data_IF_945675805840
#
_entry.id   IF_945675805840
#
_cell.length_a   1.000
_cell.length_b   1.000
_cell.length_c   1.000
_cell.angle_alpha   90.00
_cell.angle_beta   90.00
_cell.angle_gamma   90.00
#
_symmetry.space_group_name_H-M   'P 1'
#
loop_
_entity.id
_entity.type
_entity.pdbx_description
1 polymer ?
#
# COMPACT_ATOMS: atom_id res chain seq x y z
N UNK A 1 -14.47 -1.05 -15.65
CA UNK A 1 -15.67 0.11 -14.77
C UNK A 1 -16.70 0.38 -15.55
N UNK A 2 -18.09 0.46 -15.28
CA UNK A 2 -19.35 0.29 -15.19
C UNK A 2 -20.23 1.59 -15.36
N UNK A 3 -19.68 2.34 -13.72
CA UNK A 3 -20.64 3.53 -13.49
C UNK A 3 -19.77 4.99 -14.03
N UNK A 4 -20.53 5.32 -13.98
CA UNK A 4 -19.91 7.39 -14.95
C UNK A 4 -19.51 7.98 -13.85
N UNK A 5 -20.24 7.75 -12.41
CA UNK A 5 -20.38 8.32 -10.96
C UNK A 5 -19.05 8.00 -10.60
N UNK A 6 -18.74 7.07 -10.44
CA UNK A 6 -17.54 6.71 -9.90
C UNK A 6 -16.11 7.95 -10.56
N UNK A 7 -16.14 8.82 -9.27
CA UNK A 7 -14.92 9.32 -10.22
C UNK A 7 -13.47 9.28 -9.93
N UNK A 8 -13.19 8.75 -8.41
CA UNK A 8 -11.83 8.43 -8.50
C UNK A 8 -11.61 8.24 -7.13
N UNK A 9 -10.22 8.70 -6.45
CA UNK A 9 -9.52 8.48 -5.02
C UNK A 9 -9.89 9.86 -4.34
N UNK A 10 -10.08 9.98 -3.64
CA UNK A 10 -9.39 11.43 -3.11
C UNK A 10 -8.98 11.20 -2.12
N UNK A 11 -7.97 12.20 -1.52
CA UNK A 11 -6.76 12.11 -0.07
C UNK A 11 -5.94 11.36 -0.62
N UNK A 12 -5.23 11.25 0.73
CA UNK A 12 -3.92 10.18 0.89
C UNK A 12 -4.34 8.98 2.12
N UNK A 13 -3.07 8.47 3.05
CA UNK A 13 -2.91 8.11 3.58
C UNK A 13 -4.49 8.22 4.98
N UNK A 14 -4.80 7.33 5.48
CA UNK A 14 -5.49 7.15 6.60
C UNK A 14 -5.10 8.19 7.99
N UNK A 15 -4.05 8.38 8.53
CA UNK A 15 -4.06 9.46 9.27
C UNK A 15 -3.97 10.83 8.71
N UNK A 16 -4.23 11.23 7.69
CA UNK A 16 -4.28 12.32 7.05
C UNK A 16 -5.57 12.48 7.02
N UNK A 17 -6.65 11.90 7.68
CA UNK A 17 -8.25 12.17 7.00
C UNK A 17 -8.52 13.19 8.19
N UNK A 18 -8.11 13.32 9.46
CA UNK A 18 -8.98 14.66 10.02
C UNK A 18 -8.33 15.78 9.79
N UNK A 19 -7.09 16.07 8.50
CA UNK A 19 -7.01 17.28 8.28
C UNK A 19 -8.14 17.50 6.35
N UNK A 20 -7.89 16.37 5.68
CA UNK A 20 -8.59 15.92 4.02
C UNK A 20 -10.20 16.04 4.64
N UNK A 21 -10.58 15.67 5.26
CA UNK A 21 -11.90 15.55 5.70
C UNK A 21 -12.67 16.98 6.31
N UNK A 22 -12.12 17.25 6.78
CA UNK A 22 -12.04 18.83 7.78
C UNK A 22 -13.51 19.59 6.86
N UNK A 23 -13.03 20.07 5.51
CA UNK A 23 -14.06 20.79 4.45
C UNK A 23 -14.21 20.15 3.49
N UNK A 24 -14.32 18.91 3.30
CA UNK A 24 -14.70 18.19 2.45
C UNK A 24 -16.04 18.10 2.07
N UNK A 25 -17.05 18.91 1.30
CA UNK A 25 -18.61 18.73 0.69
C UNK A 25 -19.23 17.26 0.77
N UNK A 26 -18.67 16.44 1.22
CA UNK A 26 -19.13 14.96 1.15
C UNK A 26 -19.56 14.28 2.40
N UNK A 27 -20.09 13.49 2.39
CA UNK A 27 -20.37 12.63 3.32
C UNK A 27 -19.32 11.40 3.56
N UNK A 28 -18.71 10.74 4.40
CA UNK A 28 -17.83 10.05 4.66
C UNK A 28 -18.04 8.56 5.26
N UNK A 29 -18.16 7.44 4.32
CA UNK A 29 -18.78 6.26 4.96
C UNK A 29 -17.12 5.20 5.43
N UNK A 30 -17.32 4.48 6.41
CA UNK A 30 -16.19 3.68 6.90
C UNK A 30 -16.71 2.78 7.18
N UNK A 31 -16.17 1.60 6.28
CA UNK A 31 -16.84 0.32 6.06
C UNK A 31 -15.62 -0.54 6.79
N UNK A 32 -14.03 -0.04 7.06
CA UNK A 32 -13.20 -0.22 8.37
C UNK A 32 -12.33 0.45 8.53
N UNK A 33 -11.50 -0.44 9.74
CA UNK A 33 -10.68 0.79 9.67
C UNK A 33 -9.77 1.55 8.97
N UNK A 34 -9.11 2.50 8.91
CA UNK A 34 -9.14 2.92 10.30
C UNK A 34 -9.75 4.67 10.51
N UNK A 35 -10.74 4.34 10.85
CA UNK A 35 -10.93 5.68 11.49
C UNK A 35 -10.58 6.60 13.38
N UNK A 36 -10.40 7.83 12.58
CA UNK A 36 -9.80 8.22 13.39
C UNK A 36 -10.92 9.21 14.72
N UNK A 37 -10.92 9.87 15.60
CA UNK A 37 -11.82 10.18 16.26
C UNK A 37 -12.27 11.67 15.30
N UNK A 38 -13.65 11.73 15.07
CA UNK A 38 -14.08 12.85 13.70
C UNK A 38 -13.74 14.38 14.48
N UNK A 39 -13.72 14.66 13.91
CA UNK A 39 -13.35 16.51 14.22
C UNK A 39 -14.80 16.87 14.40
N UNK A 40 -15.41 18.07 15.07
CA UNK A 40 -16.37 18.33 15.16
C UNK A 40 -16.99 19.49 13.81
N UNK A 41 -15.96 19.98 13.04
CA UNK A 41 -16.07 20.26 11.73
C UNK A 41 -16.58 19.04 10.48
N UNK A 42 -16.63 17.91 10.92
CA UNK A 42 -17.43 16.86 10.14
C UNK A 42 -17.85 15.64 10.54
N UNK A 43 -18.14 15.53 11.70
CA UNK A 43 -18.64 14.74 12.44
C UNK A 43 -19.73 14.22 11.92
N UNK A 44 -20.54 15.32 11.41
CA UNK A 44 -22.06 15.81 11.21
C UNK A 44 -22.57 14.64 10.20
N UNK A 45 -21.01 14.37 9.30
CA UNK A 45 -21.52 14.02 7.59
C UNK A 45 -20.41 12.47 7.61
N UNK A 46 -20.56 12.06 9.06
CA UNK A 46 -19.51 10.84 8.98
C UNK A 46 -20.45 9.28 9.30
N UNK A 47 -20.56 8.85 8.54
CA UNK A 47 -21.40 7.51 9.02
C UNK A 47 -20.77 5.88 8.82
N UNK A 48 -20.86 4.91 9.73
CA UNK A 48 -20.21 3.78 9.95
C UNK A 48 -21.07 2.90 9.17
N UNK A 49 -20.55 1.38 9.03
CA UNK A 49 -20.88 0.20 8.50
C UNK A 49 -20.16 -1.21 9.37
N UNK A 50 -20.31 -2.23 8.64
CA UNK A 50 -20.22 -3.77 9.15
C UNK A 50 -19.49 -3.20 10.51
N UNK A 51 -18.19 -3.80 10.91
CA UNK A 51 -17.45 -3.65 11.97
C UNK A 51 -17.00 -2.22 12.91
N UNK A 52 -17.45 -1.43 12.04
CA UNK A 52 -17.08 -0.06 11.92
C UNK A 52 -17.88 0.60 13.16
N UNK A 53 -17.34 1.17 14.44
CA UNK A 53 -18.43 2.10 14.96
C UNK A 53 -17.79 3.10 15.85
N UNK A 54 -18.57 4.34 15.96
CA UNK A 54 -17.80 5.46 17.02
C UNK A 54 -19.32 6.05 17.71
N UNK A 55 -19.16 6.14 18.79
CA UNK A 55 -20.10 7.07 19.37
C UNK A 55 -20.99 8.31 18.82
N UNK A 56 -22.02 8.62 18.79
CA UNK A 56 -22.57 9.01 18.19
C UNK A 56 -22.84 9.27 16.73
N UNK A 57 -21.94 8.66 16.24
CA UNK A 57 -22.23 8.42 14.72
C UNK A 57 -23.31 7.49 14.16
N UNK A 58 -23.91 8.13 12.94
CA UNK A 58 -24.95 7.27 12.41
C UNK A 58 -24.18 6.27 11.78
N UNK A 59 -25.13 4.45 12.14
CA UNK A 59 -24.41 3.67 11.80
C UNK A 59 -25.31 2.68 10.51
N UNK A 60 -24.81 2.65 9.79
CA UNK A 60 -25.61 1.53 8.80
C UNK A 60 -25.68 0.24 8.92
N UNK A 61 -26.95 -0.29 8.83
CA UNK A 61 -26.48 -1.99 9.10
C UNK A 61 -26.53 -3.08 7.94
N UNK A 62 -27.03 -4.00 8.90
CA UNK A 62 -26.79 -5.09 7.56
C UNK A 62 -27.51 -4.87 6.33
N UNK A 63 -27.86 -4.30 6.29
CA UNK A 63 -29.09 -4.19 5.03
C UNK A 63 -28.72 -3.31 4.11
N UNK A 64 -27.68 -2.26 4.77
CA UNK A 64 -26.99 -2.07 3.94
C UNK A 64 -27.60 -0.22 3.00
N UNK A 65 -28.57 0.05 3.65
CA UNK A 65 -29.74 0.85 2.88
C UNK A 65 -28.21 2.15 3.47
N UNK A 66 -28.13 2.65 2.48
CA UNK A 66 -27.27 4.09 1.96
C UNK A 66 -28.27 5.12 1.91
N UNK A 67 -29.39 5.10 2.39
CA UNK A 67 -30.20 6.57 1.93
C UNK A 67 -30.18 7.58 2.33
N UNK A 68 -29.57 7.33 3.93
CA UNK A 68 -29.10 8.24 4.77
C UNK A 68 -27.79 8.97 4.56
N UNK A 69 -26.77 8.12 3.98
CA UNK A 69 -25.52 8.99 3.30
C UNK A 69 -25.77 9.43 2.02
N UNK A 70 -26.99 9.38 1.32
CA UNK A 70 -27.25 9.96 -0.07
C UNK A 70 -27.90 11.12 -0.09
N UNK A 71 -28.85 10.95 0.86
CA UNK A 71 -29.58 12.31 1.42
C UNK A 71 -28.51 13.53 1.81
N UNK A 72 -27.57 13.57 3.05
CA UNK A 72 -27.06 13.78 3.40
C UNK A 72 -25.81 14.07 2.13
N UNK A 73 -25.55 13.73 1.19
CA UNK A 73 -24.69 14.15 0.10
C UNK A 73 -25.34 15.19 -1.11
N UNK A 74 -26.53 14.92 -0.91
CA UNK A 74 -27.62 16.08 -1.71
C UNK A 74 -28.13 17.11 -0.78
N UNK A 75 -27.96 17.10 0.17
CA UNK A 75 -27.94 18.13 1.08
C UNK A 75 -26.98 19.22 1.55
N UNK A 76 -25.50 18.56 1.13
CA UNK A 76 -24.31 19.21 1.38
C UNK A 76 -23.85 20.09 -0.25
N UNK A 77 -24.31 19.77 -1.03
CA UNK A 77 -24.49 19.85 -2.47
C UNK A 77 -23.18 19.43 -3.54
N UNK A 78 -22.03 19.18 -2.72
CA UNK A 78 -20.72 19.13 -3.38
C UNK A 78 -19.61 20.00 -3.58
N UNK A 79 -18.64 20.00 -4.41
CA UNK A 79 -18.07 21.09 -4.79
C UNK A 79 -18.45 21.98 -5.64
N UNK A 80 -18.05 23.65 -5.50
CA UNK A 80 -18.95 24.34 -6.40
C UNK A 80 -18.48 24.51 -7.99
N UNK A 81 -17.09 23.88 -7.80
CA UNK A 81 -15.98 24.02 -9.18
C UNK A 81 -15.20 23.03 -9.07
N UNK A 82 -14.89 22.70 -10.00
CA UNK A 82 -14.03 20.94 -10.88
C UNK A 82 -12.80 21.40 -9.68
N UNK A 83 -12.30 20.60 -8.74
CA UNK A 83 -11.30 20.40 -7.88
C UNK A 83 -9.72 19.77 -8.31
N UNK A 84 -8.87 20.19 -8.09
CA UNK A 84 -7.18 19.68 -8.52
C UNK A 84 -6.76 18.97 -7.19
N UNK A 85 -6.44 17.61 -7.04
CA UNK A 85 -5.72 17.04 -5.79
C UNK A 85 -4.71 16.89 -6.27
N UNK A 86 -3.52 16.72 -5.52
CA UNK A 86 -2.39 15.91 -5.96
C UNK A 86 -1.90 15.13 -4.66
N UNK A 87 -1.02 13.85 -4.71
CA UNK A 87 -0.65 13.44 -4.18
C UNK A 87 0.40 13.84 -2.87
N UNK A 88 1.36 13.32 -2.26
CA UNK A 88 2.20 13.91 -1.10
C UNK A 88 3.21 14.43 -1.92
N UNK A 89 3.76 13.92 -3.43
CA UNK A 89 5.14 14.26 -4.35
C UNK A 89 4.30 15.13 -5.38
N UNK A 90 3.19 15.69 -5.32
CA UNK A 90 2.89 16.36 -6.33
C UNK A 90 2.11 15.96 -7.41
N UNK A 91 1.76 14.60 -7.86
CA UNK A 91 1.29 13.77 -8.35
C UNK A 91 0.11 13.98 -8.63
N UNK A 92 -0.62 14.40 -9.90
CA UNK A 92 -2.34 13.97 -9.97
C UNK A 92 -2.99 12.97 -10.17
N UNK A 93 -2.01 11.68 -10.54
CA UNK A 93 -2.94 11.09 -10.91
C UNK A 93 -1.76 9.44 -10.68
N UNK A 94 -2.50 8.64 -10.71
CA UNK A 94 -1.90 7.63 -10.18
C UNK A 94 -2.45 5.46 -10.96
N UNK A 95 -1.37 5.33 -11.74
CA UNK A 95 -2.13 3.73 -11.89
C UNK A 95 -2.13 3.09 -11.47
N UNK A 96 -3.31 2.11 -11.08
CA UNK A 96 -3.67 0.79 -10.15
C UNK A 96 -3.53 -0.08 -11.45
N UNK A 97 -4.12 -1.68 -10.57
CA UNK A 97 -5.08 -2.43 -10.63
C UNK A 97 -3.65 -3.79 -11.41
N UNK A 98 -2.50 -3.63 -10.84
CA UNK A 98 -1.47 -4.96 -10.56
C UNK A 98 -1.72 -5.59 -10.10
N UNK A 99 -2.79 -6.00 -10.13
CA UNK A 99 -2.79 -7.77 -8.86
C UNK A 99 -2.70 -8.58 -10.05
N UNK A 100 -2.89 -10.16 -9.47
CA UNK A 100 -1.61 -11.09 -9.91
C UNK A 100 -2.16 -11.66 -11.71
N UNK A 101 -3.57 -11.49 -12.09
CA UNK A 101 -4.36 -11.87 -13.25
C UNK A 101 -3.36 -10.77 -14.06
N UNK A 102 -3.46 -9.19 -13.66
CA UNK A 102 -2.80 -8.30 -14.88
C UNK A 102 -1.47 -8.92 -14.83
N UNK A 103 -0.67 -8.49 -13.63
CA UNK A 103 0.77 -9.39 -14.35
C UNK A 103 1.15 -10.18 -14.99
N UNK A 104 0.16 -11.52 -14.38
CA UNK A 104 0.30 -12.59 -15.12
C UNK A 104 -0.17 -12.51 -16.18
N UNK A 105 -0.56 -11.92 -16.68
CA UNK A 105 -0.97 -11.52 -18.07
C UNK A 105 -0.25 -11.42 -19.16
N UNK A 106 0.70 -10.50 -18.55
CA UNK A 106 1.77 -9.86 -19.18
C UNK A 106 3.35 -10.88 -19.04
N UNK A 107 3.37 -11.66 -18.30
CA UNK A 107 4.73 -12.49 -17.37
C UNK A 107 5.46 -12.73 -18.62
N UNK A 108 5.29 -13.35 -20.15
CA UNK A 108 6.60 -13.19 -20.96
C UNK A 108 6.85 -11.78 -21.12
N UNK A 109 6.48 -10.71 -21.17
CA UNK A 109 6.81 -9.15 -20.86
C UNK A 109 8.15 -9.48 -19.69
N UNK A 110 7.53 -9.40 -18.84
CA UNK A 110 8.33 -9.38 -17.19
C UNK A 110 9.60 -10.38 -17.65
N UNK A 111 9.06 -11.98 -17.94
CA UNK A 111 10.11 -12.61 -17.74
C UNK A 111 11.25 -12.04 -18.98
N UNK A 112 10.85 -12.05 -19.90
CA UNK A 112 11.81 -11.41 -21.11
C UNK A 112 12.45 -10.24 -20.73
N UNK A 113 12.31 -9.38 -20.01
CA UNK A 113 12.64 -7.91 -19.81
C UNK A 113 13.80 -8.58 -18.76
N UNK A 114 13.32 -9.17 -17.56
CA UNK A 114 14.39 -9.82 -16.54
C UNK A 114 15.79 -10.73 -17.35
N UNK A 115 14.97 -11.35 -18.13
CA UNK A 115 15.73 -12.57 -19.41
C UNK A 115 17.53 -11.77 -20.19
N UNK A 116 16.70 -10.29 -20.35
CA UNK A 116 17.62 -9.72 -21.56
C UNK A 116 18.44 -8.78 -20.30
N UNK A 117 18.10 -8.32 -18.94
CA UNK A 117 18.72 -7.63 -18.28
C UNK A 117 18.28 -5.90 -17.93
N UNK A 118 17.07 -6.08 -18.86
CA UNK A 118 16.33 -4.90 -18.73
C UNK A 118 15.57 -4.30 -17.59
N UNK A 119 15.17 -5.52 -17.05
CA UNK A 119 14.51 -5.21 -15.50
C UNK A 119 15.92 -6.25 -14.47
N UNK A 120 17.05 -5.82 -14.00
CA UNK A 120 17.48 -6.08 -12.74
C UNK A 120 17.35 -6.87 -11.20
N UNK A 121 16.06 -5.81 -10.96
CA UNK A 121 15.85 -5.84 -9.52
C UNK A 121 14.53 -5.70 -9.71
N UNK A 122 13.56 -6.65 -8.54
CA UNK A 122 12.36 -5.89 -7.83
C UNK A 122 12.34 -5.85 -6.46
N UNK A 123 11.61 -4.45 -5.71
CA UNK A 123 11.07 -4.36 -5.15
C UNK A 123 9.35 -4.51 -4.84
N UNK A 124 9.39 -4.90 -3.65
CA UNK A 124 8.16 -4.80 -2.97
C UNK A 124 7.91 -3.82 -1.95
N UNK A 125 7.60 -2.93 -2.13
CA UNK A 125 7.56 -1.68 -1.25
C UNK A 125 6.37 -1.36 -0.48
N UNK A 126 6.53 -1.73 0.50
CA UNK A 126 4.34 -1.26 0.82
C UNK A 126 4.10 -1.63 2.33
N UNK A 127 2.60 -1.85 2.73
CA UNK A 127 2.64 -2.55 3.81
C UNK A 127 1.40 -1.28 4.18
N UNK A 128 1.70 -0.80 5.61
CA UNK A 128 0.78 0.08 6.44
C UNK A 128 1.44 1.36 6.31
N UNK A 129 0.64 2.74 6.42
CA UNK A 129 1.07 3.84 6.70
C UNK A 129 0.81 4.20 8.23
N UNK A 130 1.24 5.37 8.50
CA UNK A 130 0.82 5.86 9.57
C UNK A 130 1.26 7.88 10.14
N UNK A 131 1.32 7.87 11.46
CA UNK A 131 1.44 8.87 11.92
C UNK A 131 2.67 9.35 12.72
N UNK A 132 3.39 7.86 12.42
CA UNK A 132 5.15 8.24 13.27
C UNK A 132 6.05 9.01 12.27
N UNK A 133 6.36 9.70 12.91
CA UNK A 133 7.72 9.72 11.82
C UNK A 133 9.08 9.09 11.47
N UNK A 134 9.42 9.40 10.35
CA UNK A 134 10.27 8.50 9.98
C UNK A 134 9.80 7.92 8.75
N UNK A 135 8.98 7.44 8.15
CA UNK A 135 7.92 6.88 7.12
C UNK A 135 8.19 7.97 6.08
N UNK A 136 8.91 9.25 5.83
CA UNK A 136 9.12 9.51 4.59
C UNK A 136 10.66 9.12 4.03
N UNK A 137 11.38 7.65 5.03
CA UNK A 137 12.31 6.89 4.58
C UNK A 137 11.85 6.10 3.24
N UNK A 138 10.73 5.69 3.10
CA UNK A 138 9.52 4.68 1.70
C UNK A 138 9.81 6.01 0.87
N UNK A 139 9.34 7.00 0.69
CA UNK A 139 9.73 7.93 -0.17
C UNK A 139 10.91 8.50 -0.98
N UNK A 140 11.76 7.86 0.22
CA UNK A 140 13.53 8.15 -0.30
C UNK A 140 14.01 7.15 -0.96
N UNK A 141 13.73 6.22 -0.57
CA UNK A 141 13.94 4.63 -0.95
C UNK A 141 13.51 4.33 -2.38
N UNK A 142 12.45 4.83 -2.38
CA UNK A 142 11.50 4.50 -4.27
C UNK A 142 12.73 5.30 -4.99
N UNK A 143 12.38 6.92 -3.79
CA UNK A 143 13.07 7.77 -5.05
C UNK A 143 14.58 7.16 -5.71
N UNK A 144 14.98 6.87 -5.05
CA UNK A 144 16.62 6.46 -5.10
C UNK A 144 16.54 4.57 -5.59
N UNK A 145 15.84 3.91 -6.02
CA UNK A 145 15.64 2.89 -6.60
C UNK A 145 16.04 3.07 -8.10
N UNK A 146 17.08 1.83 -8.48
CA UNK A 146 17.68 1.72 -9.47
C UNK A 146 16.94 1.47 -10.88
N UNK A 147 17.13 2.50 -12.21
CA UNK A 147 15.78 2.68 -13.18
C UNK A 147 16.19 1.63 -13.92
N UNK A 148 16.44 0.50 -13.93
CA UNK A 148 16.42 -0.64 -14.29
C UNK A 148 16.10 -1.67 -13.33
N UNK A 149 15.01 -1.13 -12.45
CA UNK A 149 14.47 -2.03 -11.54
C UNK A 149 13.30 -1.58 -11.54
N UNK A 150 11.75 -2.61 -11.26
CA UNK A 150 10.59 -2.31 -10.79
C UNK A 150 10.10 -2.01 -9.35
N UNK A 151 9.21 -1.81 -8.68
CA UNK A 151 8.56 -1.63 -7.01
C UNK A 151 7.10 -1.80 -8.04
N UNK A 152 7.28 -2.93 -6.93
CA UNK A 152 5.50 -3.53 -6.62
C UNK A 152 5.24 -3.04 -5.07
N UNK A 153 3.69 -2.49 -5.04
CA UNK A 153 3.21 -1.84 -4.17
C UNK A 153 2.03 -2.46 -3.68
N UNK A 154 1.65 -2.00 -2.63
CA UNK A 154 0.48 -2.43 -2.04
C UNK A 154 -0.08 -1.70 -0.73
N UNK A 155 -1.29 -1.97 -0.24
CA UNK A 155 -1.89 -1.25 1.26
C UNK A 155 -1.53 -0.09 1.01
N UNK A 156 -1.71 0.98 2.48
CA UNK A 156 -1.85 2.56 2.41
C UNK A 156 -0.35 3.02 2.28
N UNK A 157 0.29 2.11 2.74
CA UNK A 157 2.26 2.56 2.74
C UNK A 157 2.49 2.98 0.99
N UNK A 158 1.63 2.50 -0.13
CA UNK A 158 2.05 3.05 -0.97
C UNK A 158 1.43 4.63 -1.14
N UNK A 159 0.78 4.90 -0.70
CA UNK A 159 0.53 6.79 -0.32
C UNK A 159 1.63 7.49 -0.34
N UNK A 160 3.13 7.24 0.14
CA UNK A 160 4.32 7.54 0.66
C UNK A 160 4.81 7.93 -0.82
N UNK A 161 4.63 7.35 -2.12
CA UNK A 161 5.16 7.34 -3.19
C UNK A 161 4.50 6.81 -4.37
N UNK A 162 3.28 6.37 -4.35
CA UNK A 162 2.18 6.20 -5.63
C UNK A 162 1.86 6.92 -6.70
N UNK A 163 2.30 7.99 -6.16
CA UNK A 163 2.41 9.43 -6.98
C UNK A 163 3.36 9.87 -7.57
N UNK A 164 4.70 9.30 -7.46
CA UNK A 164 5.56 9.43 -7.96
C UNK A 164 5.91 8.99 -9.96
N UNK A 165 6.32 9.69 -9.98
CA UNK A 165 6.80 9.24 -12.10
C UNK A 165 8.17 9.04 -12.47
N UNK A 166 8.02 7.50 -12.35
CA UNK A 166 9.41 6.64 -12.06
C UNK A 166 9.56 5.92 -13.55
N UNK A 167 8.30 6.88 -14.73
CA UNK A 167 8.72 6.21 -15.87
C UNK A 167 8.30 4.24 -16.19
N UNK A 168 9.31 3.62 -17.31
CA UNK A 168 8.51 2.58 -17.81
C UNK A 168 9.95 2.06 -17.88
N UNK A 169 9.91 0.86 -18.27
CA UNK A 169 10.87 -0.01 -18.54
C UNK A 169 10.46 -1.22 -19.87
N UNK A 170 10.92 -1.39 -20.66
CA UNK A 170 10.08 -2.26 -21.87
C UNK A 170 8.38 -2.00 -21.91
N UNK A 171 7.80 -0.93 -21.77
CA UNK A 171 6.78 -0.83 -21.36
C UNK A 171 5.52 -1.12 -20.50
N UNK A 172 6.45 -1.22 -19.56
CA UNK A 172 6.16 -1.68 -17.84
C UNK A 172 6.35 -0.46 -17.14
N UNK A 173 5.05 -0.20 -16.31
CA UNK A 173 5.26 0.72 -15.27
C UNK A 173 6.06 0.56 -14.56
N UNK A 174 7.18 1.19 -14.39
CA UNK A 174 8.37 1.19 -13.09
C UNK A 174 8.10 0.84 -11.69
N UNK A 175 6.64 1.51 -11.18
CA UNK A 175 5.25 1.40 -10.50
C UNK A 175 3.96 0.27 -10.50
N UNK A 176 4.04 -0.61 -10.00
CA UNK A 176 3.20 -1.19 -9.90
C UNK A 176 2.43 -1.58 -8.49
N UNK A 177 1.05 -0.85 -8.68
CA UNK A 177 0.16 -0.84 -7.39
C UNK A 177 -0.54 -2.34 -6.89
N UNK A 178 -0.32 -3.18 -6.56
CA UNK A 178 -1.08 -4.39 -6.14
C UNK A 178 -2.29 -4.68 -5.80
N UNK A 179 -2.72 -3.12 -5.10
CA UNK A 179 -4.14 -3.01 -4.73
C UNK A 179 -3.94 -3.12 -3.20
N UNK A 180 -4.93 -3.31 -2.39
CA UNK A 180 -5.02 -3.32 -1.03
C UNK A 180 -3.84 -4.16 -0.39
N UNK A 181 -3.99 -4.44 1.13
CA UNK A 181 -2.63 -5.03 1.81
C UNK A 181 -3.47 -6.50 1.93
N UNK A 182 -4.60 -6.81 1.35
CA UNK A 182 -4.98 -8.45 0.99
C UNK A 182 -4.17 -8.81 -0.25
N UNK A 183 -4.15 -7.48 -0.99
CA UNK A 183 -3.32 -7.84 -2.59
C UNK A 183 -1.72 -8.41 -2.55
N UNK A 184 -1.58 -8.67 -0.77
CA UNK A 184 0.06 -9.47 -0.69
C UNK A 184 -0.32 -10.62 -1.03
N UNK A 185 -1.46 -11.07 -1.44
CA UNK A 185 -1.61 -12.73 -1.80
C UNK A 185 -1.22 -12.12 -3.30
N UNK A 186 -1.76 -11.08 -3.93
CA UNK A 186 -1.55 -11.20 -5.51
C UNK A 186 0.17 -11.30 -5.58
N UNK A 187 1.02 -10.08 -4.26
CA UNK A 187 2.52 -10.52 -4.82
C UNK A 187 2.86 -11.36 -4.23
N UNK A 188 2.51 -12.06 -4.23
CA UNK A 188 2.65 -13.85 -3.45
C UNK A 188 2.80 -15.12 -4.67
N UNK A 189 1.63 -14.44 -5.25
CA UNK A 189 1.54 -14.92 -6.62
C UNK A 189 2.21 -15.18 -7.52
N UNK A 190 2.13 -13.57 -7.84
CA UNK A 190 3.82 -12.85 -8.78
C UNK A 190 4.53 -13.70 -8.60
N UNK A 191 5.62 -13.41 -7.65
CA UNK A 191 6.75 -14.25 -6.76
C UNK A 191 6.61 -15.47 -7.16
N UNK A 192 5.55 -16.47 -6.60
CA UNK A 192 5.93 -17.89 -7.01
C UNK A 192 5.95 -17.95 -8.81
N UNK A 193 5.06 -17.28 -9.33
CA UNK A 193 4.94 -17.86 -10.70
C UNK A 193 6.32 -17.12 -11.59
N UNK A 194 7.38 -16.07 -11.19
CA UNK A 194 8.63 -15.50 -11.62
C UNK A 194 9.58 -16.71 -11.18
N UNK A 195 9.31 -17.39 -9.26
CA UNK A 195 10.48 -18.18 -9.22
C UNK A 195 10.31 -19.59 -9.74
N UNK A 196 9.19 -20.22 -10.30
CA UNK A 196 8.79 -20.69 -11.39
C UNK A 196 9.49 -21.08 -13.09
N UNK A 197 8.86 -19.64 -13.23
CA UNK A 197 10.16 -19.59 -14.44
C UNK A 197 10.93 -19.44 -14.67
N UNK A 198 12.27 -18.81 -13.74
CA UNK A 198 13.26 -18.78 -13.34
C UNK A 198 14.12 -20.49 -12.69
N UNK A 199 13.16 -21.45 -12.99
CA UNK A 199 13.41 -22.76 -11.95
C UNK A 199 14.14 -22.08 -10.60
N UNK A 200 13.92 -21.55 -9.69
CA UNK A 200 14.46 -21.14 -8.73
C UNK A 200 13.70 -20.88 -7.49
N UNK A 201 14.11 -20.84 -6.48
CA UNK A 201 12.88 -20.45 -5.20
C UNK A 201 12.64 -19.46 -5.12
N UNK A 202 11.79 -18.77 -4.76
CA UNK A 202 11.31 -17.11 -4.19
C UNK A 202 12.21 -16.17 -3.64
N UNK A 203 13.37 -17.11 -2.57
CA UNK A 203 14.30 -16.22 -1.68
C UNK A 203 15.38 -15.94 -3.10
N UNK A 204 15.44 -16.76 -4.01
CA UNK A 204 16.69 -16.39 -4.95
C UNK A 204 16.27 -15.54 -6.03
N UNK A 205 15.17 -15.34 -6.01
CA UNK A 205 15.07 -13.91 -7.07
C UNK A 205 15.24 -12.43 -6.53
N UNK A 206 15.56 -11.79 -7.97
CA UNK A 206 16.12 -10.56 -7.47
C UNK A 206 14.97 -9.45 -7.03
N UNK A 207 14.41 -10.09 -5.90
CA UNK A 207 13.27 -9.32 -5.15
C UNK A 207 14.12 -8.93 -3.99
N UNK A 208 13.26 -7.73 -3.58
CA UNK A 208 13.98 -7.56 -1.77
C UNK A 208 12.80 -6.82 -1.31
N UNK A 209 11.92 -6.95 -0.33
CA UNK A 209 11.32 -6.57 0.33
C UNK A 209 11.14 -5.96 1.93
N UNK A 210 10.57 -4.77 1.10
CA UNK A 210 11.11 -3.32 2.51
C UNK A 210 9.45 -3.10 2.97
N UNK A 211 9.22 -3.55 4.00
CA UNK A 211 7.89 -3.72 4.25
C UNK A 211 7.39 -2.15 5.63
N UNK A 212 6.61 -1.81 5.28
CA UNK A 212 5.96 -1.09 6.65
C UNK A 212 5.20 -1.68 7.20
N UNK A 213 4.78 -1.40 8.50
CA UNK A 213 3.76 -2.15 9.25
C UNK A 213 3.26 -0.38 10.14
N UNK A 214 1.96 -0.81 11.05
CA UNK A 214 1.12 -0.36 11.69
C UNK A 214 0.37 -1.26 12.58
N UNK A 215 -0.93 -1.73 11.68
CA UNK A 215 -2.16 -2.26 12.67
C UNK A 215 -1.81 -4.35 11.80
N UNK A 216 -2.89 -5.05 12.35
CA UNK A 216 -2.95 -6.38 13.07
C UNK A 216 -2.77 -6.75 11.81
N UNK A 217 -3.89 -6.32 10.38
CA UNK A 217 -3.48 -7.12 8.95
C UNK A 217 -1.68 -7.38 8.74
N UNK A 218 -1.37 -6.03 8.53
CA UNK A 218 0.31 -6.16 8.10
C UNK A 218 0.74 -7.39 9.65
N UNK A 219 0.54 -6.88 10.80
CA UNK A 219 1.33 -9.12 10.81
C UNK A 219 0.76 -10.16 10.68
N UNK A 220 -0.41 -10.29 10.54
CA UNK A 220 -0.84 -11.49 10.15
C UNK A 220 -0.60 -11.75 8.79
N UNK A 221 -0.41 -10.90 7.27
CA UNK A 221 0.73 -10.48 6.05
C UNK A 221 2.21 -11.18 6.56
N UNK A 222 2.51 -10.43 7.72
CA UNK A 222 4.14 -10.95 7.70
C UNK A 222 4.02 -12.20 8.04
N UNK A 223 3.25 -12.79 9.28
CA UNK A 223 3.21 -14.12 9.65
C UNK A 223 2.89 -15.07 8.29
N UNK A 224 2.41 -14.87 7.50
CA UNK A 224 2.23 -15.30 6.54
C UNK A 224 3.35 -15.56 5.41
N UNK A 225 4.27 -14.33 5.31
CA UNK A 225 5.25 -14.46 4.70
C UNK A 225 6.19 -15.47 5.32
N UNK A 226 6.35 -15.17 6.36
CA UNK A 226 7.34 -16.09 7.04
C UNK A 226 7.34 -17.70 7.04
N UNK A 227 5.75 -17.90 7.46
CA UNK A 227 4.90 -19.18 6.79
C UNK A 227 5.30 -19.77 6.06
N UNK A 228 5.46 -19.15 4.27
CA UNK A 228 5.99 -19.51 3.37
C UNK A 228 7.53 -19.34 3.64
N UNK A 229 8.31 -19.11 4.04
CA UNK A 229 9.74 -19.49 4.03
C UNK A 229 10.15 -18.16 3.64
N UNK A 230 9.77 -17.10 3.44
CA UNK A 230 10.23 -15.58 2.50
C UNK A 230 11.42 -15.12 3.79
N UNK A 231 12.59 -15.02 3.47
CA UNK A 231 13.50 -14.28 4.18
C UNK A 231 14.17 -12.85 4.04
N UNK A 232 14.87 -12.22 4.52
CA UNK A 232 15.79 -10.91 4.02
C UNK A 232 14.39 -9.98 4.20
N UNK A 233 13.50 -9.86 5.22
CA UNK A 233 12.45 -8.85 4.65
C UNK A 233 13.44 -7.95 5.96
N UNK A 234 12.91 -6.30 5.52
CA UNK A 234 13.51 -5.18 5.91
C UNK A 234 12.15 -4.64 6.46
N UNK A 235 11.68 -4.06 8.20
CA UNK A 235 10.61 -4.26 8.60
C UNK A 235 10.96 -2.78 8.88
N UNK A 236 9.63 -1.89 8.72
CA UNK A 236 10.14 -0.61 9.35
C UNK A 236 8.31 0.44 9.78
N UNK A 237 8.44 1.10 10.41
CA UNK A 237 9.53 2.36 10.90
C UNK A 237 10.56 2.20 12.05
N UNK A 238 9.32 0.90 13.08
CA UNK A 238 10.38 0.46 14.20
C UNK A 238 9.53 -0.97 14.20
N UNK A 239 10.21 -1.71 15.01
CA UNK A 239 10.20 -3.04 15.13
C UNK A 239 8.99 -2.85 16.42
N UNK A 240 7.85 -4.30 16.44
CA UNK A 240 6.86 -4.66 17.08
C UNK A 240 7.10 -4.66 18.26
N UNK A 241 6.22 -3.67 19.17
CA UNK A 241 7.03 -3.66 20.65
C UNK A 241 6.26 -4.68 21.52
N UNK A 242 5.63 -5.54 20.90
CA UNK A 242 4.95 -7.38 21.47
C UNK A 242 6.13 -7.94 21.33
N UNK A 243 6.92 -7.78 20.39
CA UNK A 243 7.89 -8.76 20.38
C UNK A 243 8.59 -8.53 21.11
N UNK A 244 9.38 -9.97 22.01
CA UNK A 244 10.23 -10.09 23.27
C UNK A 244 11.62 -10.63 22.43
N UNK A 245 12.73 -9.89 23.40
CA UNK A 245 14.07 -10.44 22.68
C UNK A 245 14.05 -11.70 21.88
N UNK A 246 13.67 -12.78 22.95
CA UNK A 246 13.78 -14.04 21.98
C UNK A 246 13.26 -14.56 21.20
N UNK A 247 11.84 -13.80 20.97
CA UNK A 247 11.37 -13.96 19.76
C UNK A 247 11.98 -13.10 18.21
N UNK A 248 12.65 -12.30 18.69
CA UNK A 248 13.22 -11.14 17.86
C UNK A 248 14.12 -11.87 17.18
N UNK A 249 15.88 -12.84 18.42
CA UNK A 249 16.42 -13.36 17.83
C UNK A 249 16.03 -14.47 17.05
N UNK A 250 14.96 -15.64 17.46
CA UNK A 250 14.47 -16.48 16.26
C UNK A 250 14.09 -15.95 15.36
N UNK A 251 13.17 -14.60 15.22
CA UNK A 251 12.81 -14.33 13.78
C UNK A 251 14.21 -13.74 12.95
N UNK A 252 15.18 -13.45 13.42
CA UNK A 252 16.44 -12.95 13.12
C UNK A 252 17.25 -14.30 12.23
N UNK A 253 17.21 -15.00 12.98
CA UNK A 253 18.35 -16.47 13.17
C UNK A 253 17.29 -16.76 11.72
N UNK A 254 16.01 -17.36 11.95
CA UNK A 254 15.32 -17.87 11.15
C UNK A 254 15.13 -17.41 9.89
N UNK A 255 14.80 -16.04 9.98
CA UNK A 255 14.39 -15.49 9.02
C UNK A 255 14.94 -14.43 8.42
N UNK A 256 16.08 -13.99 8.97
CA UNK A 256 16.94 -12.77 8.36
C UNK A 256 16.02 -11.62 8.37
N UNK A 257 15.14 -11.15 9.71
CA UNK A 257 14.43 -9.92 9.38
C UNK A 257 15.05 -8.68 10.15
N UNK A 258 15.04 -7.62 9.21
CA UNK A 258 16.16 -7.17 9.91
C UNK A 258 15.29 -5.48 9.76
N UNK A 259 15.20 -4.33 10.84
CA UNK A 259 14.90 -3.03 10.81
C UNK A 259 15.51 -2.35 9.78
N UNK A 260 14.47 -1.28 9.34
CA UNK A 260 15.28 -0.24 8.21
C UNK A 260 16.42 0.54 8.28
N UNK A 261 17.32 1.10 8.44
CA UNK A 261 18.12 2.12 8.45
C UNK A 261 17.88 3.42 7.62
N UNK A 262 19.09 4.09 6.36
CA UNK A 262 18.82 5.15 6.18
C UNK A 262 18.44 4.39 4.76
N UNK A 263 17.96 5.08 3.24
CA UNK A 263 17.58 4.63 2.03
C UNK A 263 18.92 4.19 1.32
N UNK A 264 20.43 4.76 1.45
CA UNK A 264 21.16 4.14 0.52
C UNK A 264 21.47 3.61 1.25
N UNK A 265 21.35 2.94 3.00
CA UNK A 265 22.61 1.70 3.13
C UNK A 265 21.66 0.31 2.75
N UNK A 266 19.99 0.72 3.33
CA UNK A 266 19.55 -0.29 2.93
C UNK A 266 19.90 -0.34 1.54
N UNK A 267 19.61 0.26 0.14
CA UNK A 267 19.40 0.17 -1.14
C UNK A 267 20.94 -0.71 -1.41
N UNK A 268 22.00 -0.31 -0.85
CA UNK A 268 23.47 -0.50 -0.71
C UNK A 268 23.36 -2.43 -0.50
N UNK A 269 23.17 -2.61 0.75
CA UNK A 269 23.08 -4.22 1.28
C UNK A 269 21.68 -5.13 0.42
N UNK A 270 20.63 -4.19 -0.31
CA UNK A 270 19.94 -5.06 -0.87
C UNK A 270 20.50 -5.17 -2.43
N UNK A 271 21.33 -4.22 -3.11
CA UNK A 271 21.61 -4.72 -4.15
C UNK A 271 23.13 -5.69 -4.42
N UNK A 272 23.60 -5.67 -3.12
CA UNK A 272 24.94 -6.37 -3.26
C UNK A 272 26.10 -5.81 -3.25
#
# INVERSE_FOLDING_TARGET
KKYAHLKGNFGTAWQNQQKEFANIPAPILFTTNCLMPPKASYADRVFTTEVVSYPEIVHIGEDKDFTPVIEKALAIGGYPTDMRFTGINGGEKVLTGFAHNTVLSVADTVISAVKSGAIKHFFLVGGCDGAKPGRNYYTEFVKQTPPDSIVLTLACGKYRFNDLDLGTIGGLPRLMDMGQCNDAYSAIKVAVALAEAFGCGVNDLPLSMVLSWYEQKAVCILLTLLHLGIKNILLGPSLPAFVSPNVLNFLVEKFNIAPISTPEEDLNKLLG
#
